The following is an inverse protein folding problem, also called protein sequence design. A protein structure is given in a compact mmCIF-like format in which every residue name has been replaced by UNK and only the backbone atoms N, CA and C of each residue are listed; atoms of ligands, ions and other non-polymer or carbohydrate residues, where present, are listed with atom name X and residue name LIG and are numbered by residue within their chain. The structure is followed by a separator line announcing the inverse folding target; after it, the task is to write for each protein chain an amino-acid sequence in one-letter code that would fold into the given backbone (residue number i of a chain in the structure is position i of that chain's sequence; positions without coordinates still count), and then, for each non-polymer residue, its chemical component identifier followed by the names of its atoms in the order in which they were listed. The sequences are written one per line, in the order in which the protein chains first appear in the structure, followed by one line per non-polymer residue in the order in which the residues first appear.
data_IF_188241329052
#
_entry.id   IF_188241329052
#
_cell.length_a   1.000
_cell.length_b   1.000
_cell.length_c   1.000
_cell.angle_alpha   90.00
_cell.angle_beta   90.00
_cell.angle_gamma   90.00
#
_symmetry.space_group_name_H-M   'P 1'
#
loop_
_entity.id
_entity.type
_entity.pdbx_description
1 polymer ?
#
# COMPACT_ATOMS: atom_id res chain seq x y z
N UNK A 1 28.21 -7.82 23.14
CA UNK A 1 28.53 -8.08 21.72
C UNK A 1 26.73 -8.34 21.00
N UNK A 2 25.58 -7.16 20.93
CA UNK A 2 24.84 -7.39 20.25
C UNK A 2 24.98 -8.05 18.79
N UNK A 3 24.71 -9.23 18.70
CA UNK A 3 24.32 -9.53 16.76
C UNK A 3 23.62 -8.43 16.28
N UNK A 4 23.80 -7.94 15.03
CA UNK A 4 23.02 -7.04 13.79
C UNK A 4 22.21 -8.06 13.52
N UNK A 5 20.97 -7.86 13.41
CA UNK A 5 19.89 -8.86 12.63
C UNK A 5 20.47 -8.92 11.22
N UNK A 6 20.42 -10.07 10.67
CA UNK A 6 20.76 -10.67 9.37
C UNK A 6 19.70 -10.07 8.70
N UNK A 7 20.20 -9.50 7.27
CA UNK A 7 19.36 -9.47 6.49
C UNK A 7 17.86 -10.11 6.29
N UNK A 8 18.00 -11.66 5.93
CA UNK A 8 17.08 -12.62 6.13
C UNK A 8 16.08 -12.36 7.10
N UNK A 9 16.16 -11.93 8.56
CA UNK A 9 15.75 -11.92 9.91
C UNK A 9 15.24 -10.05 9.42
N UNK A 10 15.48 -9.33 9.00
CA UNK A 10 14.82 -7.85 8.63
C UNK A 10 13.99 -8.26 7.41
N UNK A 11 13.66 -9.34 6.36
CA UNK A 11 12.90 -9.17 5.50
C UNK A 11 11.76 -10.27 5.95
N UNK A 12 11.87 -11.12 7.09
CA UNK A 12 11.16 -12.17 7.70
C UNK A 12 10.32 -10.95 8.85
N UNK A 13 10.78 -9.78 8.89
CA UNK A 13 10.06 -9.05 10.25
C UNK A 13 9.12 -7.67 9.26
N UNK A 14 9.45 -7.64 7.94
CA UNK A 14 9.08 -7.15 7.12
C UNK A 14 7.64 -7.64 6.94
N UNK A 15 7.70 -9.06 6.21
CA UNK A 15 6.61 -9.83 6.02
C UNK A 15 5.69 -9.45 7.10
N UNK A 16 5.68 -9.39 8.37
CA UNK A 16 4.87 -9.24 9.48
C UNK A 16 3.83 -8.30 9.15
N UNK A 17 2.35 -8.94 9.40
CA UNK A 17 1.44 -8.13 9.17
C UNK A 17 0.94 -6.55 9.55
N UNK A 18 1.71 -6.85 11.63
CA UNK A 18 1.89 -5.42 12.22
C UNK A 18 3.17 -4.77 11.55
N UNK A 19 3.98 -5.30 11.11
CA UNK A 19 5.09 -3.79 10.76
C UNK A 19 4.23 -3.51 9.53
N UNK A 20 3.88 -3.96 8.34
CA UNK A 20 3.59 -3.74 7.22
C UNK A 20 2.44 -2.83 7.34
N UNK A 21 1.00 -3.02 8.53
CA UNK A 21 0.43 -2.06 8.87
C UNK A 21 1.11 -0.90 9.38
N UNK A 22 1.22 -0.39 9.87
CA UNK A 22 2.56 0.73 10.33
C UNK A 22 2.95 1.27 9.37
N UNK A 23 3.84 0.75 8.90
CA UNK A 23 4.43 1.54 7.44
C UNK A 23 3.35 1.74 6.58
N UNK A 24 2.22 0.63 6.85
CA UNK A 24 1.10 1.72 6.05
C UNK A 24 0.67 2.97 6.63
N UNK A 25 -0.02 3.52 7.73
CA UNK A 25 0.13 4.05 8.17
C UNK A 25 0.96 5.43 8.26
N UNK A 26 1.83 5.42 8.43
CA UNK A 26 3.15 6.24 7.96
C UNK A 26 3.10 6.56 6.65
N UNK A 27 2.95 5.77 5.59
CA UNK A 27 3.64 5.92 4.09
C UNK A 27 2.08 6.97 3.75
N UNK A 28 0.92 6.22 4.12
CA UNK A 28 -0.58 6.82 4.11
C UNK A 28 -1.15 8.18 4.39
N UNK A 29 0.00 9.01 4.53
CA UNK A 29 -0.36 10.25 4.97
C UNK A 29 -1.09 10.91 4.51
N UNK A 30 -1.21 11.19 3.16
CA UNK A 30 -1.82 12.51 2.62
C UNK A 30 -3.71 11.65 2.32
N UNK A 31 -3.14 10.85 2.05
CA UNK A 31 -4.63 9.70 1.82
C UNK A 31 -5.83 10.05 3.03
N UNK A 32 -4.89 10.14 4.40
CA UNK A 32 -5.32 10.41 5.81
C UNK A 32 -5.90 11.50 5.72
N UNK A 33 -5.19 12.45 5.71
CA UNK A 33 -5.14 13.83 5.44
C UNK A 33 -6.45 14.53 4.84
N UNK A 34 -6.15 14.12 3.20
CA UNK A 34 -7.22 14.87 2.45
C UNK A 34 -8.84 14.39 2.78
N UNK A 35 -8.59 13.21 2.69
CA UNK A 35 -10.12 11.93 2.98
C UNK A 35 -10.50 11.63 3.64
N UNK A 36 -9.46 12.09 5.43
CA UNK A 36 -10.23 11.27 6.65
C UNK A 36 -10.34 9.92 6.47
N UNK A 37 -9.32 8.94 5.66
CA UNK A 37 -8.98 7.60 5.75
C UNK A 37 -8.50 7.83 6.97
N UNK A 38 -8.81 6.77 7.95
CA UNK A 38 -8.32 6.41 8.74
C UNK A 38 -8.17 5.00 9.17
N UNK A 39 -7.33 3.90 9.53
CA UNK A 39 -7.10 2.43 10.14
C UNK A 39 -6.48 2.58 10.70
N UNK A 40 -6.59 1.97 11.95
CA UNK A 40 -6.06 0.89 13.04
C UNK A 40 -5.61 -0.53 12.83
N UNK A 41 -6.50 -0.73 12.65
CA UNK A 41 -6.51 -2.94 11.95
C UNK A 41 -6.65 -2.89 10.58
N UNK A 42 -6.23 -3.85 10.30
CA UNK A 42 -6.77 -4.77 8.90
C UNK A 42 -7.95 -4.53 8.55
N UNK A 43 -8.72 -4.79 9.44
CA UNK A 43 -10.18 -4.92 9.99
C UNK A 43 -10.53 -3.89 9.26
N UNK A 44 -10.11 -2.81 9.76
CA UNK A 44 -10.53 -1.00 9.32
C UNK A 44 -10.04 -0.66 7.95
N UNK A 45 -9.11 -1.17 7.57
CA UNK A 45 -8.36 -1.09 6.01
C UNK A 45 -9.26 -1.44 5.12
N UNK A 46 -9.84 -3.13 5.33
CA UNK A 46 -10.14 -3.67 4.33
C UNK A 46 -11.74 -2.92 4.50
N UNK A 47 -12.49 -2.73 5.72
CA UNK A 47 -13.68 -1.98 5.82
C UNK A 47 -13.58 -0.81 4.97
N UNK A 48 -12.44 -0.33 4.86
CA UNK A 48 -12.10 1.23 3.96
C UNK A 48 -11.89 0.96 2.47
N UNK A 49 -11.82 -0.18 2.09
CA UNK A 49 -11.46 -0.90 0.15
C UNK A 49 -12.63 -0.14 -0.41
N UNK A 50 -13.90 -0.46 -0.38
CA UNK A 50 -14.78 0.10 -1.33
C UNK A 50 -14.71 1.61 -1.32
N UNK A 51 -14.68 2.79 -0.20
CA UNK A 51 -13.96 3.87 -0.40
C UNK A 51 -13.16 4.43 -0.85
N UNK A 52 -12.10 3.41 -0.22
CA UNK A 52 -10.73 3.97 -1.10
C UNK A 52 -10.85 3.72 -2.60
N UNK A 53 -11.01 2.20 -2.98
CA UNK A 53 -11.13 2.13 -4.80
C UNK A 53 -12.24 3.09 -5.29
N UNK A 54 -13.35 3.50 -4.80
CA UNK A 54 -14.39 4.67 -5.33
C UNK A 54 -13.40 6.12 -5.50
N UNK A 55 -12.50 6.37 -4.45
CA UNK A 55 -11.77 7.87 -4.49
C UNK A 55 -10.52 7.79 -6.26
N UNK A 56 -10.15 6.19 -6.14
CA UNK A 56 -9.58 6.03 -7.46
C UNK A 56 -9.63 5.55 -8.30
N UNK A 57 -11.00 5.77 -8.27
CA UNK A 57 -12.06 5.02 -9.41
C UNK A 57 -11.50 3.47 -9.94
N UNK A 58 -10.93 3.06 -9.18
CA UNK A 58 -11.16 1.24 -9.53
C UNK A 58 -12.19 0.74 -9.65
N UNK A 59 -12.56 -0.31 -10.60
CA UNK A 59 -13.41 -0.85 -10.76
C UNK A 59 -13.51 -2.12 -9.87
N UNK A 60 -15.04 -2.54 -9.72
CA UNK A 60 -15.28 -3.29 -8.65
C UNK A 60 -14.79 -5.45 -8.83
N UNK A 61 -14.77 -5.00 -10.43
CA UNK A 61 -14.76 -6.23 -11.03
C UNK A 61 -12.65 -6.47 -10.56
N UNK A 62 -12.30 -5.17 -10.56
CA UNK A 62 -10.53 -5.38 -10.59
C UNK A 62 -9.97 -5.62 -9.29
N UNK A 63 -10.82 -5.04 -8.17
CA UNK A 63 -11.11 -5.09 -6.81
C UNK A 63 -11.23 -6.61 -6.71
N UNK A 64 -11.76 -7.29 -7.52
CA UNK A 64 -12.07 -8.53 -6.85
C UNK A 64 -11.00 -9.49 -7.91
N UNK A 65 -10.52 -9.39 -9.01
CA UNK A 65 -9.93 -9.91 -9.21
C UNK A 65 -8.16 -10.02 -8.16
N UNK A 66 -8.08 -8.72 -7.81
CA UNK A 66 -6.73 -8.28 -7.06
C UNK A 66 -7.23 -9.36 -5.89
N UNK A 67 -7.78 -9.39 -5.27
CA UNK A 67 -8.39 -10.33 -3.79
C UNK A 67 -7.90 -11.40 -4.54
N UNK A 68 -8.38 -12.41 -5.56
CA UNK A 68 -8.33 -13.44 -5.87
C UNK A 68 -7.07 -13.86 -6.25
N UNK A 69 -6.03 -13.14 -6.74
CA UNK A 69 -4.84 -13.58 -7.03
C UNK A 69 -3.84 -12.87 -5.48
N UNK A 70 -4.04 -11.92 -4.52
CA UNK A 70 -3.30 -11.81 -3.25
C UNK A 70 -3.96 -11.90 -2.33
N UNK A 71 -5.06 -12.19 -2.28
CA UNK A 71 -5.54 -12.14 -0.72
C UNK A 71 -6.34 -10.37 -0.59
N UNK A 72 -7.11 -10.71 -0.10
CA UNK A 72 -7.86 -9.46 0.84
C UNK A 72 -6.71 -8.45 1.52
N UNK A 73 -5.78 -8.76 2.31
CA UNK A 73 -5.24 -7.87 2.42
C UNK A 73 -3.87 -7.83 2.03
N UNK A 74 -3.33 -7.92 1.22
CA UNK A 74 -2.55 -7.62 0.07
C UNK A 74 -3.12 -6.64 -0.96
N UNK A 75 -4.53 -6.77 -1.09
CA UNK A 75 -5.04 -6.15 -2.30
C UNK A 75 -5.32 -4.95 -1.04
N UNK A 76 -5.65 -4.86 0.07
CA UNK A 76 -6.01 -3.28 0.42
C UNK A 76 -4.90 -2.34 0.76
N UNK A 77 -3.99 -3.74 1.26
CA UNK A 77 -2.74 -2.73 1.14
C UNK A 77 -1.86 -1.87 -0.34
N UNK A 78 -2.24 -2.60 -1.25
CA UNK A 78 -2.34 -2.14 -2.57
C UNK A 78 -2.69 -1.14 -3.09
N UNK A 79 -3.83 -1.05 -2.74
CA UNK A 79 -5.38 -0.12 -3.02
C UNK A 79 -4.57 1.05 -2.36
N UNK A 80 -4.68 1.11 -0.66
CA UNK A 80 -3.54 1.95 -0.08
C UNK A 80 -2.39 2.67 -0.75
N UNK A 81 -1.80 2.04 -0.98
CA UNK A 81 -0.65 2.79 -1.95
C UNK A 81 -0.94 3.37 -2.95
N UNK A 82 -1.42 2.90 -4.55
CA UNK A 82 -2.20 4.07 -5.05
C UNK A 82 -2.73 5.02 -5.20
N UNK A 83 -3.73 4.72 -3.85
CA UNK A 83 -4.49 5.86 -3.50
C UNK A 83 -3.46 6.97 -3.20
N UNK A 84 -2.75 7.18 -1.90
CA UNK A 84 -1.84 7.62 -1.62
C UNK A 84 -0.80 8.43 -2.44
N UNK A 85 -0.29 7.34 -3.84
CA UNK A 85 0.28 8.15 -4.97
C UNK A 85 -0.29 8.57 -5.54
N UNK A 86 -1.40 8.26 -5.93
CA UNK A 86 -2.24 9.35 -6.89
C UNK A 86 -2.73 10.82 -5.60
N UNK A 87 -2.79 10.75 -4.93
CA UNK A 87 -3.02 11.71 -4.11
C UNK A 87 -1.70 12.72 -3.91
N UNK A 88 -0.88 12.12 -3.90
CA UNK A 88 0.43 13.08 -4.09
C UNK A 88 0.95 13.62 -5.40
N UNK A 89 0.38 12.87 -6.48
CA UNK A 89 0.71 13.24 -7.67
C UNK A 89 -0.13 14.49 -8.06
N UNK A 90 -1.94 14.16 -7.37
CA UNK A 90 -2.64 15.31 -7.86
C UNK A 90 -2.13 16.72 -7.04
N UNK A 91 -1.73 16.43 -5.87
CA UNK A 91 -1.12 17.71 -5.49
C UNK A 91 0.71 17.94 -5.04
N UNK A 92 1.03 17.52 -6.73
CA UNK A 92 2.16 17.85 -6.99
C UNK A 92 3.69 18.06 -6.57
N UNK A 93 3.07 16.99 -5.59
CA UNK A 93 4.16 16.70 -4.60
C UNK A 93 5.30 16.08 -5.31
N UNK A 94 6.99 16.84 -4.74
CA UNK A 94 8.05 16.66 -5.19
C UNK A 94 7.93 15.01 -5.02
N UNK A 95 9.04 14.21 -6.46
CA UNK A 95 8.66 12.61 -6.14
C UNK A 95 7.74 11.86 -6.33
N UNK A 96 6.68 12.52 -6.43
CA UNK A 96 5.51 12.06 -6.83
C UNK A 96 5.25 11.24 -8.69
N UNK A 97 5.42 9.83 -8.69
CA UNK A 97 5.17 9.50 -9.88
C UNK A 97 3.78 9.59 -10.56
N UNK A 98 2.97 10.25 -12.11
CA UNK A 98 2.03 9.81 -11.94
C UNK A 98 1.44 8.52 -12.62
N UNK A 99 0.80 7.67 -12.14
CA UNK A 99 0.13 6.84 -12.59
C UNK A 99 -1.37 6.85 -13.65
N UNK A 100 -1.40 6.72 -14.65
CA UNK A 100 -1.85 7.20 -15.61
C UNK A 100 -2.92 6.21 -15.86
N UNK A 101 -3.04 4.86 -15.36
CA UNK A 101 -3.64 3.67 -15.61
C UNK A 101 -3.86 2.94 -13.85
N UNK A 102 -4.78 3.93 -12.66
CA UNK A 102 -4.63 3.19 -11.54
C UNK A 102 -5.27 1.63 -11.12
N UNK A 103 -6.20 1.05 -12.43
CA UNK A 103 -6.56 -0.17 -11.98
C UNK A 103 -5.27 -1.12 -12.62
N UNK A 104 -4.44 -0.63 -13.40
CA UNK A 104 -3.62 -1.88 -14.17
C UNK A 104 -2.60 -1.86 -13.14
N UNK A 105 -2.21 -0.11 -12.76
CA UNK A 105 -0.88 -0.53 -11.94
C UNK A 105 -1.16 -1.55 -10.56
N UNK A 106 -2.52 -0.74 -10.00
CA UNK A 106 -3.10 -1.81 -9.71
C UNK A 106 -3.15 -3.41 -9.33
N UNK A 107 -3.16 -4.03 -10.36
CA UNK A 107 -3.28 -5.05 -10.76
C UNK A 107 -1.60 -5.88 -10.57
N UNK A 108 -1.16 -5.21 -11.85
CA UNK A 108 0.18 -5.10 -11.59
C UNK A 108 1.08 -5.33 -10.72
N UNK A 109 0.92 -4.54 -9.59
CA UNK A 109 1.03 -5.10 -8.12
C UNK A 109 0.82 -6.40 -7.56
N UNK A 110 -0.34 -6.60 -7.38
CA UNK A 110 -0.56 -7.93 -7.32
C UNK A 110 -0.41 -9.16 -7.73
N UNK A 111 -0.38 -9.19 -9.01
CA UNK A 111 0.29 -10.15 -10.14
C UNK A 111 1.68 -10.65 -9.69
N UNK A 112 2.62 -9.66 -8.68
CA UNK A 112 3.69 -10.30 -7.95
C UNK A 112 3.68 -10.82 -7.00
N UNK A 113 2.28 -10.68 -6.30
CA UNK A 113 1.90 -11.76 -4.89
C UNK A 113 2.34 -13.07 -5.03
N UNK A 114 1.82 -13.83 -5.88
CA UNK A 114 2.23 -15.59 -5.99
C UNK A 114 3.57 -16.08 -6.85
N UNK A 115 4.53 -14.75 -6.93
CA UNK A 115 5.53 -15.16 -6.80
C UNK A 115 6.77 -14.58 -5.38
N UNK A 116 6.20 -14.22 -4.89
CA UNK A 116 6.53 -13.68 -3.84
C UNK A 116 7.68 -12.01 -3.86
N UNK A 117 6.70 -11.77 -4.75
CA UNK A 117 7.55 -10.73 -5.25
C UNK A 117 6.65 -8.78 -5.00
N UNK A 118 5.54 -9.21 -4.18
CA UNK A 118 4.67 -8.06 -3.94
C UNK A 118 5.26 -6.68 -2.80
N UNK A 119 6.54 -7.45 -2.41
CA UNK A 119 7.40 -6.57 -1.87
C UNK A 119 7.03 -5.36 -0.94
N UNK A 120 5.89 -5.35 -0.22
CA UNK A 120 4.95 -4.49 0.52
C UNK A 120 6.05 -3.24 1.04
N UNK A 121 6.78 -3.87 2.30
CA UNK A 121 7.62 -3.38 2.95
C UNK A 121 8.41 -2.84 2.84
N UNK A 122 9.78 -3.17 1.52
CA UNK A 122 10.38 -1.76 0.60
C UNK A 122 9.41 -0.89 -0.30
N UNK A 123 8.56 -1.18 -0.35
CA UNK A 123 7.48 -0.40 -1.11
C UNK A 123 6.54 1.12 -0.29
N UNK A 124 6.40 0.41 0.67
CA UNK A 124 6.15 1.32 1.83
C UNK A 124 7.17 2.06 2.52
N UNK A 125 8.23 1.64 3.18
CA UNK A 125 9.51 2.53 3.85
C UNK A 125 9.92 3.70 2.68
N UNK A 126 10.18 3.24 1.49
CA UNK A 126 10.01 4.10 0.43
C UNK A 126 9.34 5.62 0.37
N UNK A 127 7.91 4.76 0.70
CA UNK A 127 6.77 5.91 0.76
C UNK A 127 7.09 6.55 2.01
N UNK A 128 7.06 6.12 2.79
CA UNK A 128 6.76 6.44 3.99
C UNK A 128 8.31 7.66 4.53
N UNK A 129 9.57 7.16 3.55
CA UNK A 129 10.39 8.13 3.72
C UNK A 129 10.08 9.48 2.89
N UNK A 130 9.53 9.38 1.50
CA UNK A 130 9.61 10.61 0.75
C UNK A 130 8.28 10.91 1.50
N UNK A 131 7.53 10.19 2.27
CA UNK A 131 6.80 11.53 2.93
C UNK A 131 7.25 12.46 4.25
N UNK A 132 7.96 12.25 5.06
CA UNK A 132 8.70 13.19 5.94
C UNK A 132 9.96 13.85 5.56
N UNK A 133 10.11 14.23 3.77
CA UNK A 133 10.47 14.93 3.27
C UNK A 133 9.66 15.60 2.99
#
# INVERSE_FOLDING_TARGET
MRAEPSAQDRERRDDDPATTLELLRLACRQLQAEYGISFSSWRDLEGQADTIRALIQIPRETWVAGVQVAGRMNAAAALAIVAEKLVRSAALKPGAAEIAKPARYFLSMLYRSPKGELHLAPTLRALAKSAMN
#
